data_IF_546657191416
#
_entry.id   IF_546657191416
#
_cell.length_a   1.000
_cell.length_b   1.000
_cell.length_c   1.000
_cell.angle_alpha   90.00
_cell.angle_beta   90.00
_cell.angle_gamma   90.00
#
_symmetry.space_group_name_H-M   'P 1'
#
loop_
_entity.id
_entity.type
_entity.pdbx_description
1 polymer ?
#
# COMPACT_ATOMS: atom_id res chain seq x y z
N UNK A 1 28.04 -32.27 -27.22
CA UNK A 1 27.25 -30.93 -26.62
C UNK A 1 28.14 -29.47 -26.18
N UNK A 2 28.30 -28.78 -27.20
CA UNK A 2 29.31 -27.92 -27.04
C UNK A 2 29.17 -26.77 -26.16
N UNK A 3 30.28 -25.97 -25.14
CA UNK A 3 29.94 -25.26 -24.02
C UNK A 3 29.09 -24.07 -24.28
N UNK A 4 29.28 -23.90 -25.39
CA UNK A 4 28.56 -22.63 -26.24
C UNK A 4 27.20 -22.79 -25.54
N UNK A 5 26.36 -23.66 -26.43
CA UNK A 5 24.92 -24.34 -25.90
C UNK A 5 24.48 -23.98 -24.51
N UNK A 6 25.57 -24.41 -23.73
CA UNK A 6 25.33 -24.59 -22.42
C UNK A 6 25.06 -22.83 -21.84
N UNK A 7 25.97 -21.83 -22.09
CA UNK A 7 26.11 -20.52 -22.12
C UNK A 7 24.94 -19.96 -23.03
N UNK A 8 24.42 -20.15 -23.79
CA UNK A 8 23.15 -19.11 -24.40
C UNK A 8 22.12 -19.99 -23.84
N UNK A 9 21.79 -20.84 -23.25
CA UNK A 9 20.61 -21.87 -22.73
C UNK A 9 20.35 -21.07 -20.98
N UNK A 10 22.00 -20.87 -20.14
CA UNK A 10 21.87 -20.27 -19.01
C UNK A 10 21.22 -18.12 -19.04
N UNK A 11 21.66 -17.89 -20.62
CA UNK A 11 21.31 -16.53 -20.85
C UNK A 11 19.64 -16.52 -20.73
N UNK A 12 19.01 -17.57 -21.38
CA UNK A 12 17.76 -17.07 -21.85
C UNK A 12 16.94 -17.98 -20.35
N UNK A 13 17.39 -18.74 -19.65
CA UNK A 13 16.81 -18.92 -18.42
C UNK A 13 16.61 -17.59 -17.60
N UNK A 14 18.13 -16.52 -17.52
CA UNK A 14 18.18 -15.44 -16.23
C UNK A 14 17.22 -14.66 -17.33
N UNK A 15 16.62 -14.17 -18.62
CA UNK A 15 15.63 -13.08 -18.67
C UNK A 15 14.65 -13.81 -18.71
N UNK A 16 13.84 -15.02 -19.14
CA UNK A 16 13.17 -15.81 -18.38
C UNK A 16 12.31 -15.52 -16.49
N UNK A 17 13.07 -15.42 -15.81
CA UNK A 17 12.84 -15.32 -14.45
C UNK A 17 12.83 -13.98 -14.29
N UNK A 18 14.14 -12.77 -14.79
CA UNK A 18 13.34 -11.58 -14.75
C UNK A 18 12.02 -11.10 -14.82
N UNK A 19 11.21 -11.51 -16.21
CA UNK A 19 10.17 -11.49 -16.30
C UNK A 19 8.96 -11.95 -15.54
N UNK A 20 9.19 -12.79 -14.56
CA UNK A 20 8.18 -13.66 -13.63
C UNK A 20 8.03 -13.28 -12.34
N UNK A 21 8.72 -11.77 -12.13
CA UNK A 21 8.24 -10.95 -11.11
C UNK A 21 6.85 -9.85 -11.41
N UNK A 22 5.66 -10.30 -11.08
CA UNK A 22 4.92 -8.91 -11.22
C UNK A 22 5.27 -7.39 -10.98
N UNK A 23 5.01 -6.98 -11.84
CA UNK A 23 4.98 -5.18 -11.22
C UNK A 23 4.51 -5.04 -9.66
N UNK A 24 4.89 -4.58 -9.08
CA UNK A 24 4.06 -4.18 -7.72
C UNK A 24 3.48 -3.34 -8.11
N UNK A 25 1.99 -3.47 -7.85
CA UNK A 25 0.74 -2.92 -8.34
C UNK A 25 0.96 -1.51 -8.06
N UNK A 26 0.95 -0.49 -8.65
CA UNK A 26 1.39 1.09 -7.89
C UNK A 26 -0.46 1.12 -7.37
N UNK A 27 -0.32 1.45 -5.95
CA UNK A 27 -1.60 1.38 -5.54
C UNK A 27 -2.28 2.96 -5.73
N UNK A 28 -3.20 2.82 -6.00
CA UNK A 28 -3.70 3.92 -6.85
C UNK A 28 -3.97 5.03 -5.92
N UNK A 29 -3.89 6.33 -6.03
CA UNK A 29 -3.61 7.19 -5.14
C UNK A 29 -5.03 7.53 -4.58
N UNK A 30 -5.44 7.17 -3.59
CA UNK A 30 -6.97 7.47 -2.48
C UNK A 30 -7.76 8.95 -2.38
N UNK A 31 -8.06 9.19 -3.56
CA UNK A 31 -8.17 11.15 -3.35
C UNK A 31 -9.73 10.77 -2.72
N UNK A 32 -9.63 11.71 -1.71
CA UNK A 32 -10.63 11.92 -0.58
C UNK A 32 -11.22 13.55 -0.66
N UNK A 33 -12.57 13.49 -1.65
CA UNK A 33 -12.87 14.89 -1.48
C UNK A 33 -13.65 15.57 -0.18
N UNK A 34 -13.63 14.85 0.28
CA UNK A 34 -14.22 16.15 1.95
C UNK A 34 -13.36 15.66 3.23
N UNK A 35 -13.24 14.38 3.16
CA UNK A 35 -12.24 13.89 4.50
C UNK A 35 -11.79 12.79 4.70
N UNK A 36 -11.06 12.77 5.19
CA UNK A 36 -9.50 11.39 5.33
C UNK A 36 -9.48 10.95 6.60
N UNK A 37 -9.48 9.93 7.22
CA UNK A 37 -8.30 9.64 8.39
C UNK A 37 -7.73 8.10 7.65
N UNK A 38 -6.61 8.06 8.18
CA UNK A 38 -5.50 6.80 8.11
C UNK A 38 -4.37 6.75 9.41
N UNK A 39 -5.13 5.53 9.85
CA UNK A 39 -4.05 4.76 10.72
C UNK A 39 -3.78 3.41 10.43
N UNK A 40 -2.90 3.00 10.89
CA UNK A 40 -2.23 1.50 11.13
C UNK A 40 -3.63 0.62 12.18
N UNK A 41 -4.25 1.22 12.70
CA UNK A 41 -5.74 0.39 13.08
C UNK A 41 -6.94 0.79 12.27
N UNK A 42 -7.81 -0.56 11.67
CA UNK A 42 -8.39 -0.19 11.09
C UNK A 42 -10.07 0.39 12.27
N UNK A 43 -9.58 0.01 13.19
CA UNK A 43 -11.13 0.03 14.41
C UNK A 43 -10.21 1.99 14.82
N UNK A 44 -8.85 2.60 15.27
CA UNK A 44 -9.08 3.76 14.93
C UNK A 44 -9.73 4.72 14.07
N UNK A 45 -8.72 4.65 13.01
CA UNK A 45 -9.30 4.93 11.08
C UNK A 45 -10.50 5.60 11.55
N UNK A 46 -11.83 4.41 11.75
CA UNK A 46 -13.12 4.52 11.89
C UNK A 46 -14.06 5.44 13.12
N UNK A 47 -13.19 4.93 14.30
CA UNK A 47 -13.43 6.48 15.15
C UNK A 47 -12.94 7.82 15.02
N UNK A 48 -12.10 8.20 14.22
CA UNK A 48 -11.58 9.38 13.64
C UNK A 48 -12.35 9.48 12.59
N UNK A 49 -12.95 8.93 11.63
CA UNK A 49 -13.88 9.08 10.48
C UNK A 49 -15.34 9.68 11.25
N UNK A 50 -15.40 8.83 12.44
CA UNK A 50 -16.73 8.83 13.12
C UNK A 50 -16.76 10.63 14.01
N UNK A 51 -15.63 10.87 13.78
CA UNK A 51 -15.67 12.02 14.77
C UNK A 51 -15.91 13.80 13.50
N UNK A 52 -15.35 13.50 11.98
CA UNK A 52 -15.48 14.18 10.95
C UNK A 52 -16.78 14.23 10.48
N UNK A 53 -17.59 12.82 10.52
CA UNK A 53 -18.93 13.22 10.92
C UNK A 53 -19.55 13.82 11.30
N UNK A 54 -19.61 13.92 12.84
CA UNK A 54 -19.78 14.67 14.17
C UNK A 54 -19.92 15.59 13.84
N UNK A 55 -19.24 16.92 12.81
CA UNK A 55 -18.39 18.26 12.44
C UNK A 55 -17.52 18.32 13.54
N UNK A 56 -17.03 17.49 14.02
CA UNK A 56 -15.24 17.44 14.25
C UNK A 56 -14.37 17.79 13.44
N UNK A 57 -13.78 18.47 13.77
CA UNK A 57 -12.02 18.97 12.40
C UNK A 57 -11.24 18.15 12.41
N UNK A 58 -10.09 18.18 11.46
CA UNK A 58 -9.11 17.25 11.53
C UNK A 58 -7.93 16.87 12.93
N UNK A 59 -8.29 18.22 14.03
CA UNK A 59 -7.42 17.64 14.72
C UNK A 59 -8.08 17.26 15.76
N UNK A 60 -9.74 17.26 15.78
CA UNK A 60 -10.39 16.35 17.06
C UNK A 60 -10.50 14.88 16.49
N UNK A 61 -10.66 14.80 15.61
CA UNK A 61 -10.05 13.50 14.73
C UNK A 61 -9.18 12.78 14.83
N UNK A 62 -7.38 13.39 14.73
CA UNK A 62 -6.18 12.87 14.78
C UNK A 62 -6.64 12.55 16.55
N UNK A 63 -6.92 13.92 17.22
CA UNK A 63 -6.68 13.23 18.60
C UNK A 63 -7.49 11.90 19.08
N UNK A 64 -8.83 11.69 18.75
CA UNK A 64 -9.59 10.25 18.73
C UNK A 64 -9.17 9.13 17.93
N UNK A 65 -8.30 9.55 16.88
CA UNK A 65 -7.46 8.64 16.49
C UNK A 65 -6.70 7.76 17.00
N UNK A 66 -6.13 8.98 17.70
CA UNK A 66 -4.37 8.29 18.85
C UNK A 66 -4.98 7.58 20.10
N UNK A 67 -5.91 8.69 20.49
CA UNK A 67 -6.91 7.59 21.92
C UNK A 67 -7.18 6.59 21.30
N UNK A 68 -7.68 6.03 20.40
CA UNK A 68 -8.20 4.81 19.98
C UNK A 68 -6.94 3.89 19.86
N UNK A 69 -5.96 4.37 19.40
CA UNK A 69 -4.60 3.40 18.89
C UNK A 69 -4.01 3.10 20.24
N UNK A 70 -3.70 3.58 21.41
CA UNK A 70 -2.95 3.78 22.57
C UNK A 70 -1.96 4.23 23.30
#
# INVERSE_FOLDING_TARGET
MNKIFWEMLNGILLVSVEMLFPLKEVQAEQIYSKMAVSSESEHASRIGLNILKKGGNAVDAAIATAIAIG
#
